data_IF_850286662340
#
_entry.id   IF_850286662340
#
_cell.length_a   1.000
_cell.length_b   1.000
_cell.length_c   1.000
_cell.angle_alpha   90.00
_cell.angle_beta   90.00
_cell.angle_gamma   90.00
#
_symmetry.space_group_name_H-M   'P 1'
#
loop_
_entity.id
_entity.type
_entity.pdbx_description
1 polymer ?
#
# COMPACT_ATOMS: atom_id res chain seq x y z
N UNK A 1 31.13 -52.47 -0.30
CA UNK A 1 29.61 -52.29 -1.14
C UNK A 1 29.92 -50.29 -1.21
N UNK A 2 29.69 -50.28 -2.42
CA UNK A 2 29.47 -48.45 -2.90
C UNK A 2 28.09 -48.55 -2.67
N UNK A 3 27.78 -47.84 -1.19
CA UNK A 3 26.31 -47.14 -1.46
C UNK A 3 25.88 -46.39 -3.10
N UNK A 4 25.09 -47.01 -3.56
CA UNK A 4 24.32 -45.97 -4.79
C UNK A 4 24.00 -44.35 -3.96
N UNK A 5 25.07 -43.61 -4.59
CA UNK A 5 24.50 -42.09 -4.18
C UNK A 5 23.44 -42.01 -4.48
N UNK A 6 22.62 -41.62 -3.22
CA UNK A 6 21.21 -41.45 -4.03
C UNK A 6 21.26 -39.53 -4.07
N UNK A 7 20.22 -39.73 -5.63
CA UNK A 7 20.32 -37.87 -6.09
C UNK A 7 19.91 -37.35 -4.90
N UNK A 8 20.67 -35.81 -4.63
CA UNK A 8 19.84 -35.30 -3.61
C UNK A 8 18.53 -34.65 -3.68
N UNK A 9 17.21 -34.94 -3.01
CA UNK A 9 15.79 -34.36 -3.15
C UNK A 9 16.03 -32.73 -2.90
N UNK A 10 16.50 -32.23 -4.39
CA UNK A 10 15.65 -30.69 -3.94
C UNK A 10 14.91 -30.27 -3.27
N UNK A 11 13.38 -30.89 -3.68
CA UNK A 11 12.28 -30.59 -2.98
C UNK A 11 12.21 -30.48 -1.19
N UNK A 12 13.03 -31.47 -0.88
CA UNK A 12 13.74 -32.42 0.34
C UNK A 12 14.41 -31.04 0.74
N UNK A 13 15.37 -30.83 0.38
CA UNK A 13 16.59 -29.81 0.85
C UNK A 13 15.59 -28.00 0.80
N UNK A 14 15.02 -27.86 0.08
CA UNK A 14 14.59 -26.43 0.16
C UNK A 14 13.24 -26.47 1.28
N UNK A 15 12.42 -27.22 1.34
CA UNK A 15 11.56 -27.67 2.52
C UNK A 15 11.84 -27.25 3.74
N UNK A 16 13.30 -28.29 3.84
CA UNK A 16 13.95 -28.05 5.14
C UNK A 16 14.76 -26.40 5.23
N UNK A 17 15.30 -25.96 4.12
CA UNK A 17 15.66 -24.92 5.08
C UNK A 17 14.66 -23.51 4.36
N UNK A 18 13.43 -23.50 3.83
CA UNK A 18 12.48 -22.62 3.51
C UNK A 18 11.49 -22.57 4.62
N UNK A 19 11.13 -23.76 4.83
CA UNK A 19 9.57 -23.96 5.91
C UNK A 19 9.81 -24.45 6.65
N UNK A 20 10.76 -25.37 7.37
CA UNK A 20 11.34 -25.81 8.80
C UNK A 20 11.93 -25.06 9.17
N UNK A 21 13.84 -24.82 9.01
CA UNK A 21 14.67 -24.10 9.78
C UNK A 21 14.49 -22.46 9.75
N UNK A 22 14.01 -22.06 8.86
CA UNK A 22 13.97 -20.39 9.02
C UNK A 22 12.92 -19.88 8.87
N UNK A 23 11.81 -20.85 8.33
CA UNK A 23 10.04 -20.23 7.95
C UNK A 23 9.15 -20.22 9.31
N UNK A 24 9.47 -20.75 9.96
CA UNK A 24 8.84 -20.66 11.41
C UNK A 24 9.33 -19.28 12.05
N UNK A 25 10.57 -18.75 11.80
CA UNK A 25 10.96 -17.02 11.92
C UNK A 25 9.98 -16.50 11.02
N UNK A 26 9.70 -16.20 9.93
CA UNK A 26 9.27 -15.77 9.16
C UNK A 26 7.44 -15.50 9.27
N UNK A 27 6.44 -14.47 9.64
CA UNK A 27 5.70 -14.21 9.50
C UNK A 27 4.51 -13.62 8.35
N UNK A 28 5.21 -13.07 7.37
CA UNK A 28 4.26 -12.85 6.28
C UNK A 28 4.54 -13.43 5.01
N UNK A 29 3.59 -13.74 4.61
CA UNK A 29 3.56 -14.80 3.66
C UNK A 29 4.24 -14.23 2.13
N UNK A 30 4.09 -12.98 2.01
CA UNK A 30 5.53 -12.83 1.11
C UNK A 30 6.47 -12.68 1.50
N UNK A 31 7.28 -12.40 2.63
CA UNK A 31 8.39 -12.82 3.02
C UNK A 31 8.70 -14.35 2.61
N UNK A 32 8.20 -15.20 3.33
CA UNK A 32 8.55 -16.87 3.54
C UNK A 32 8.25 -16.77 1.24
N UNK A 33 7.67 -16.48 1.05
CA UNK A 33 7.68 -16.61 -0.79
C UNK A 33 8.67 -16.38 -1.11
N UNK A 34 9.70 -14.97 -0.86
CA UNK A 34 10.70 -14.69 -1.19
C UNK A 34 11.85 -15.75 -0.99
N UNK A 35 12.09 -16.31 0.63
CA UNK A 35 12.83 -16.77 1.01
C UNK A 35 12.56 -18.39 0.28
N UNK A 36 11.58 -18.97 0.29
CA UNK A 36 11.46 -20.20 -0.63
C UNK A 36 12.01 -19.79 -2.16
N UNK A 37 11.78 -18.91 -2.62
CA UNK A 37 12.55 -18.32 -3.88
C UNK A 37 13.95 -18.19 -3.76
N UNK A 38 14.82 -17.82 -3.14
CA UNK A 38 16.20 -17.71 -2.55
C UNK A 38 16.39 -19.73 -2.03
N UNK A 39 15.60 -20.28 -2.31
CA UNK A 39 16.38 -22.03 -1.79
C UNK A 39 15.68 -22.34 -3.37
N UNK A 40 15.38 -21.83 -4.02
CA UNK A 40 14.84 -22.50 -5.46
C UNK A 40 15.74 -21.85 -6.19
N UNK A 41 15.69 -21.03 -5.95
CA UNK A 41 17.25 -20.42 -7.45
C UNK A 41 18.95 -21.18 -7.06
N UNK A 42 19.00 -21.06 -5.87
CA UNK A 42 20.17 -21.05 -5.22
C UNK A 42 20.69 -22.49 -5.46
N UNK A 43 19.48 -23.45 -4.61
CA UNK A 43 19.66 -25.01 -4.69
C UNK A 43 19.12 -25.33 -5.51
N UNK A 44 20.15 -25.91 -6.60
CA UNK A 44 19.87 -26.84 -7.43
C UNK A 44 21.18 -27.53 -8.13
N UNK A 45 21.11 -28.85 -8.76
CA UNK A 45 21.91 -29.84 -8.91
C UNK A 45 23.15 -28.18 -10.31
N UNK A 46 22.34 -27.40 -10.69
CA UNK A 46 23.62 -26.16 -10.92
C UNK A 46 24.81 -25.49 -10.02
N UNK A 47 24.30 -25.79 -8.70
CA UNK A 47 25.36 -25.42 -7.82
C UNK A 47 26.69 -26.30 -8.12
N UNK A 48 26.26 -27.15 -8.52
CA UNK A 48 27.70 -28.19 -8.69
C UNK A 48 28.21 -28.13 -9.59
N UNK A 49 28.36 -27.10 -10.62
CA UNK A 49 28.73 -26.77 -11.94
C UNK A 49 29.46 -25.78 -11.62
N UNK A 50 31.06 -25.99 -12.34
CA UNK A 50 32.14 -25.61 -12.53
C UNK A 50 31.71 -23.82 -12.90
N UNK A 51 30.54 -23.76 -13.28
CA UNK A 51 30.34 -22.41 -14.05
C UNK A 51 29.38 -21.38 -13.22
N UNK A 52 29.00 -22.18 -12.10
CA UNK A 52 27.40 -21.64 -11.24
C UNK A 52 28.80 -20.46 -10.01
N UNK A 53 27.48 -18.99 -10.33
CA UNK A 53 27.89 -18.13 -10.04
C UNK A 53 26.61 -17.63 -9.21
N UNK A 54 26.39 -17.38 -7.56
CA UNK A 54 25.05 -16.68 -7.34
C UNK A 54 24.95 -15.26 -7.53
N UNK A 55 25.95 -14.22 -8.43
CA UNK A 55 26.26 -13.06 -8.90
C UNK A 55 27.27 -12.79 -9.40
N UNK A 56 27.52 -12.30 -10.33
CA UNK A 56 29.34 -12.23 -11.22
C UNK A 56 30.26 -11.63 -9.93
N UNK A 57 31.10 -12.48 -10.17
CA UNK A 57 32.13 -13.04 -9.13
C UNK A 57 32.04 -13.49 -7.96
N UNK A 58 30.95 -13.87 -7.52
CA UNK A 58 30.26 -14.69 -6.67
C UNK A 58 30.12 -16.17 -6.47
N UNK A 59 31.63 -16.87 -6.91
CA UNK A 59 31.64 -18.52 -7.33
C UNK A 59 31.49 -19.13 -6.11
N UNK A 60 31.72 -20.40 -5.56
CA UNK A 60 31.59 -21.39 -4.87
C UNK A 60 33.42 -21.44 -4.49
N UNK A 61 33.84 -21.08 -4.01
CA UNK A 61 35.40 -21.40 -3.58
C UNK A 61 35.48 -23.09 -3.73
N UNK A 62 36.45 -23.53 -4.42
CA UNK A 62 36.91 -25.10 -4.02
C UNK A 62 38.50 -25.01 -3.52
N UNK A 63 38.06 -24.55 -2.20
CA UNK A 63 38.97 -24.60 -0.96
C UNK A 63 39.11 -25.80 -0.08
N UNK A 64 40.48 -26.76 0.06
CA UNK A 64 40.55 -27.45 0.63
C UNK A 64 40.95 -27.45 2.20
N UNK A 65 41.61 -26.13 2.67
CA UNK A 65 41.69 -25.96 3.95
C UNK A 65 40.89 -24.62 4.55
N UNK A 66 40.68 -24.63 5.70
CA UNK A 66 40.08 -23.27 6.59
C UNK A 66 40.64 -22.00 5.84
N UNK A 67 42.48 -21.78 5.90
CA UNK A 67 43.25 -20.70 5.14
C UNK A 67 42.87 -20.09 4.16
N UNK A 68 42.54 -21.17 3.11
CA UNK A 68 42.20 -20.48 1.70
C UNK A 68 41.01 -19.97 1.60
N UNK A 69 39.95 -20.44 2.34
CA UNK A 69 38.37 -20.26 2.42
C UNK A 69 38.37 -18.62 2.82
N UNK A 70 39.38 -18.21 3.72
CA UNK A 70 39.46 -17.02 4.49
C UNK A 70 40.07 -16.30 4.06
N UNK A 71 41.69 -16.75 2.65
CA UNK A 71 41.65 -16.06 2.43
C UNK A 71 40.96 -15.37 0.75
N UNK A 72 40.31 -16.04 0.18
CA UNK A 72 39.17 -16.14 -0.68
C UNK A 72 38.07 -14.88 0.01
N UNK A 73 37.37 -15.09 1.14
CA UNK A 73 36.86 -14.03 1.66
C UNK A 73 37.10 -13.12 1.75
N UNK A 74 38.41 -12.80 2.10
CA UNK A 74 39.40 -10.87 2.48
C UNK A 74 39.61 -10.66 1.33
N UNK A 75 39.50 -11.55 -0.02
CA UNK A 75 39.42 -11.00 -1.36
C UNK A 75 38.07 -10.71 -1.86
N UNK A 76 36.76 -10.72 -1.10
CA UNK A 76 35.71 -9.84 -1.96
C UNK A 76 35.57 -8.40 -1.64
N UNK A 77 34.69 -7.85 -2.37
CA UNK A 77 34.71 -6.47 -2.42
C UNK A 77 33.93 -6.43 -0.91
N UNK A 78 33.90 -5.36 -0.04
CA UNK A 78 33.51 -4.49 1.03
C UNK A 78 32.14 -4.15 0.70
N UNK A 79 32.05 -3.87 -0.23
CA UNK A 79 30.53 -3.28 -0.44
C UNK A 79 30.17 -3.84 -1.75
N UNK A 80 28.57 -4.62 -1.15
CA UNK A 80 28.52 -5.27 -2.36
C UNK A 80 27.54 -4.35 -3.45
N UNK A 81 26.59 -4.94 -4.63
CA UNK A 81 25.86 -4.08 -5.17
C UNK A 81 24.13 -5.01 -4.58
N UNK A 82 23.28 -3.93 -4.57
CA UNK A 82 22.10 -4.34 -4.48
C UNK A 82 21.81 -5.90 -5.62
N UNK A 83 22.66 -6.24 -6.67
CA UNK A 83 22.45 -6.78 -7.67
C UNK A 83 22.88 -8.42 -7.35
N UNK A 84 23.77 -8.18 -6.02
CA UNK A 84 23.98 -9.52 -5.41
C UNK A 84 22.91 -10.26 -4.94
N UNK A 85 21.94 -9.35 -4.39
CA UNK A 85 20.68 -9.92 -3.78
C UNK A 85 19.12 -9.90 -4.84
N UNK A 86 19.65 -10.08 -6.21
CA UNK A 86 18.47 -9.76 -6.76
C UNK A 86 17.94 -8.71 -7.19
N UNK A 87 18.17 -7.84 -6.41
CA UNK A 87 17.55 -6.57 -6.54
C UNK A 87 18.14 -5.24 -7.50
N UNK A 88 17.39 -4.02 -8.21
CA UNK A 88 18.00 -3.79 -9.06
C UNK A 88 18.74 -2.78 -8.25
N UNK A 89 19.75 -2.08 -9.12
CA UNK A 89 20.78 -0.62 -8.36
C UNK A 89 19.78 0.38 -8.18
N UNK A 90 19.02 0.93 -8.73
CA UNK A 90 18.11 1.67 -7.93
C UNK A 90 17.48 1.40 -6.09
N UNK A 91 17.38 0.24 -6.16
CA UNK A 91 17.90 0.10 -4.45
C UNK A 91 18.59 0.84 -3.49
N UNK A 92 19.77 0.86 -4.00
CA UNK A 92 20.92 2.33 -3.25
C UNK A 92 20.52 3.46 -3.23
N UNK A 93 19.48 3.99 -4.54
CA UNK A 93 19.03 4.97 -4.39
C UNK A 93 18.60 5.24 -3.21
N UNK A 94 17.31 4.53 -3.53
CA UNK A 94 16.12 4.37 -2.10
C UNK A 94 16.82 4.40 -0.62
N UNK A 95 17.45 3.54 -0.62
CA UNK A 95 18.52 3.26 0.68
C UNK A 95 18.94 4.81 1.13
N UNK A 96 20.08 5.20 0.25
CA UNK A 96 20.78 6.56 0.28
C UNK A 96 19.78 7.66 0.89
N UNK A 97 18.39 7.54 -0.10
CA UNK A 97 17.74 8.45 0.03
C UNK A 97 17.26 8.62 1.92
N UNK A 98 16.56 7.38 1.87
CA UNK A 98 16.25 6.83 3.40
C UNK A 98 16.64 7.47 4.59
N UNK A 99 18.14 6.93 4.70
CA UNK A 99 19.34 7.19 5.69
C UNK A 99 19.39 8.57 5.54
N UNK A 100 19.31 9.31 3.98
CA UNK A 100 19.70 11.10 4.47
C UNK A 100 17.94 11.58 5.07
N UNK A 101 17.26 11.05 4.93
CA UNK A 101 15.81 11.81 5.63
C UNK A 101 15.91 11.49 7.31
N UNK A 102 16.34 9.86 7.31
CA UNK A 102 16.44 9.56 8.62
C UNK A 102 17.69 10.74 9.79
N UNK A 103 18.39 11.30 8.78
CA UNK A 103 19.72 11.89 9.60
C UNK A 103 19.09 13.31 9.31
N UNK A 104 18.29 13.58 8.44
CA UNK A 104 17.82 14.78 8.46
C UNK A 104 16.72 15.60 9.79
N UNK A 105 15.75 14.22 9.92
CA UNK A 105 14.95 14.18 10.87
C UNK A 105 15.48 14.06 12.52
N UNK A 106 16.48 13.59 12.38
CA UNK A 106 17.72 13.61 13.98
C UNK A 106 17.52 14.85 13.99
N UNK A 107 18.58 15.74 13.23
CA UNK A 107 18.94 17.16 13.12
C UNK A 107 18.28 18.04 13.35
N UNK A 108 16.99 17.72 12.52
CA UNK A 108 15.85 18.85 13.41
C UNK A 108 15.36 18.51 14.89
N UNK A 109 15.39 17.08 14.97
CA UNK A 109 14.78 16.85 16.38
C UNK A 109 15.83 17.38 17.36
N UNK A 110 16.58 17.39 17.25
CA UNK A 110 18.10 18.22 17.96
C UNK A 110 18.11 20.00 18.24
N UNK A 111 17.43 20.65 17.34
CA UNK A 111 17.50 21.77 17.33
C UNK A 111 16.90 22.76 18.12
N UNK A 112 17.59 22.91 18.47
CA UNK A 112 16.80 24.60 20.32
C UNK A 112 15.94 24.96 19.38
N UNK A 113 14.36 24.47 20.06
CA UNK A 113 13.18 25.13 19.72
C UNK A 113 13.12 26.59 20.49
N UNK A 114 13.86 26.80 21.32
CA UNK A 114 14.36 27.99 21.83
C UNK A 114 15.25 28.62 21.35
N UNK A 115 15.74 29.36 19.84
CA UNK A 115 16.83 29.98 19.08
C UNK A 115 16.40 31.58 18.47
N UNK A 116 15.97 32.69 19.38
CA UNK A 116 16.42 34.08 19.08
C UNK A 116 15.04 35.12 18.87
N UNK A 117 14.99 35.75 19.82
CA UNK A 117 13.99 37.05 19.83
C UNK A 117 14.85 37.95 18.51
N UNK A 118 14.09 36.93 17.47
CA UNK A 118 14.05 37.90 16.11
C UNK A 118 12.53 38.59 15.71
N UNK A 119 12.62 40.32 15.24
CA UNK A 119 11.80 40.77 14.95
C UNK A 119 10.74 39.88 13.71
N UNK A 120 10.54 39.07 13.88
CA UNK A 120 9.39 38.10 12.95
C UNK A 120 8.38 38.13 13.55
N UNK A 121 7.74 37.60 12.58
CA UNK A 121 6.21 37.15 13.12
C UNK A 121 5.79 36.15 14.13
N UNK A 122 5.18 36.43 15.17
CA UNK A 122 5.49 35.19 16.33
C UNK A 122 4.87 33.68 15.76
N UNK A 123 5.17 32.70 16.46
CA UNK A 123 4.62 31.35 15.95
C UNK A 123 3.22 31.00 15.91
N UNK A 124 2.91 31.64 16.75
CA UNK A 124 0.93 31.22 16.67
C UNK A 124 0.49 32.19 15.91
N UNK A 125 1.02 33.50 15.29
CA UNK A 125 0.67 34.29 14.17
C UNK A 125 0.89 33.70 13.15
N UNK A 126 2.05 32.90 12.50
CA UNK A 126 1.87 32.18 11.46
C UNK A 126 1.19 31.02 11.68
N UNK A 127 1.32 30.32 12.54
CA UNK A 127 0.20 28.75 12.82
C UNK A 127 -1.56 29.70 12.90
N UNK A 128 -1.84 30.94 12.90
CA UNK A 128 -3.38 31.85 13.04
C UNK A 128 -3.50 31.57 11.19
N UNK A 129 -2.49 32.30 10.62
CA UNK A 129 -2.51 32.60 9.20
C UNK A 129 -2.82 31.36 8.21
N UNK A 130 -1.83 29.90 9.12
CA UNK A 130 -2.23 28.64 7.99
C UNK A 130 -3.07 28.05 8.71
N UNK A 131 -3.97 28.61 9.89
CA UNK A 131 -4.96 27.81 10.03
C UNK A 131 -6.12 28.36 9.71
N UNK A 132 -6.22 29.95 9.04
CA UNK A 132 -7.14 30.64 8.39
C UNK A 132 -7.53 29.97 6.84
N UNK A 133 -6.03 29.73 6.38
CA UNK A 133 -5.79 29.25 4.62
C UNK A 133 -6.27 27.76 4.72
N UNK A 134 -5.73 27.25 5.52
CA UNK A 134 -6.64 25.79 5.81
C UNK A 134 -8.04 25.67 5.91
N UNK A 135 -8.67 26.36 7.33
CA UNK A 135 -9.96 26.69 7.29
C UNK A 135 -10.62 27.14 5.66
N UNK A 136 -10.76 27.91 5.22
CA UNK A 136 -10.77 28.57 4.10
C UNK A 136 -11.23 27.14 2.69
N UNK A 137 -10.49 26.51 2.73
CA UNK A 137 -10.36 25.46 2.09
C UNK A 137 -10.74 24.02 2.49
N UNK A 138 -11.09 23.59 3.67
CA UNK A 138 -11.83 22.68 4.19
C UNK A 138 -13.06 22.30 3.37
N UNK A 139 -13.44 21.21 3.15
CA UNK A 139 -14.77 20.71 2.43
C UNK A 139 -15.48 21.18 2.96
N UNK A 140 -17.08 21.73 2.87
CA UNK A 140 -18.22 21.59 3.47
C UNK A 140 -18.48 20.20 4.03
N UNK A 141 -19.08 20.23 5.43
CA UNK A 141 -19.64 19.04 5.99
C UNK A 141 -21.05 18.48 5.08
N UNK A 142 -21.05 17.22 4.77
CA UNK A 142 -21.60 16.45 4.11
C UNK A 142 -22.98 16.35 5.14
N UNK A 143 -24.61 16.92 4.52
CA UNK A 143 -26.24 17.26 4.85
C UNK A 143 -26.15 15.64 4.87
N UNK A 144 -26.56 14.87 6.54
CA UNK A 144 -27.08 13.60 6.47
C UNK A 144 -28.07 13.43 5.50
N UNK A 145 -29.54 14.83 5.74
CA UNK A 145 -30.31 14.44 4.65
C UNK A 145 -30.26 14.36 2.87
N UNK A 146 -29.43 14.92 2.65
CA UNK A 146 -29.06 14.74 1.24
C UNK A 146 -28.40 13.81 0.70
N UNK A 147 -27.17 13.51 1.62
CA UNK A 147 -26.53 11.88 1.77
C UNK A 147 -27.77 11.27 1.40
N UNK A 148 -28.49 11.17 2.52
CA UNK A 148 -29.18 9.83 2.06
C UNK A 148 -30.06 9.91 0.58
N UNK A 149 -30.55 11.30 0.31
CA UNK A 149 -31.64 10.98 -0.48
C UNK A 149 -30.86 10.87 -2.00
N UNK A 150 -29.66 11.32 -2.09
CA UNK A 150 -28.78 10.82 -3.25
C UNK A 150 -28.51 9.55 -3.26
N UNK A 151 -28.13 8.87 -1.99
CA UNK A 151 -27.95 7.36 -2.19
C UNK A 151 -29.28 6.85 -2.67
N UNK A 152 -30.55 7.01 -2.36
CA UNK A 152 -31.59 6.83 -2.52
C UNK A 152 -32.02 7.01 -3.87
N UNK A 153 -31.45 7.99 -4.64
CA UNK A 153 -31.48 7.74 -6.21
C UNK A 153 -30.74 7.25 -7.16
N UNK A 154 -29.42 6.68 -6.43
CA UNK A 154 -28.95 5.87 -7.52
C UNK A 154 -28.85 4.13 -6.61
N UNK A 155 -30.04 3.73 -5.87
CA UNK A 155 -30.03 2.36 -5.49
C UNK A 155 -28.87 1.85 -4.23
N UNK A 156 -29.07 2.75 -3.42
CA UNK A 156 -28.49 2.79 -1.99
C UNK A 156 -28.14 0.85 -1.74
N UNK A 157 -29.04 -0.16 -2.06
CA UNK A 157 -28.86 -1.59 -1.42
C UNK A 157 -27.73 -2.11 -2.40
N UNK A 158 -27.45 -1.12 -3.23
CA UNK A 158 -25.68 -2.14 -3.99
C UNK A 158 -24.58 -1.87 -3.33
N UNK A 159 -24.01 -3.01 -3.50
CA UNK A 159 -22.93 -3.26 -2.18
C UNK A 159 -21.91 -1.94 -2.86
N UNK A 160 -21.43 -1.14 -3.59
CA UNK A 160 -20.61 -0.11 -4.00
C UNK A 160 -21.30 1.53 -3.50
N UNK A 161 -22.65 1.41 -3.39
CA UNK A 161 -23.29 2.32 -2.85
C UNK A 161 -23.54 2.79 -1.37
N UNK A 162 -23.62 1.19 -0.23
CA UNK A 162 -23.23 1.12 0.67
C UNK A 162 -21.56 1.16 1.30
N UNK A 163 -20.53 0.73 0.18
CA UNK A 163 -19.19 1.32 0.65
C UNK A 163 -19.41 3.22 0.75
N UNK A 164 -19.95 2.99 -0.67
CA UNK A 164 -19.46 5.25 -0.52
C UNK A 164 -19.76 5.44 0.74
N UNK A 165 -20.91 5.12 1.01
CA UNK A 165 -21.62 5.58 2.52
C UNK A 165 -20.71 5.47 2.95
N UNK A 166 -19.99 4.46 3.50
CA UNK A 166 -19.06 4.34 4.82
C UNK A 166 -18.05 5.12 4.64
N UNK A 167 -17.63 5.13 3.58
CA UNK A 167 -16.44 6.01 3.45
C UNK A 167 -16.41 7.64 3.37
N UNK A 168 -18.34 8.25 2.96
CA UNK A 168 -18.09 9.48 3.00
C UNK A 168 -18.62 9.44 4.51
N UNK A 169 -18.94 8.43 5.31
CA UNK A 169 -19.06 8.82 7.26
C UNK A 169 -17.66 9.08 7.69
N UNK A 170 -16.43 8.50 7.44
CA UNK A 170 -15.31 8.62 7.58
C UNK A 170 -14.80 9.81 7.51
N UNK A 171 -15.10 10.64 6.01
CA UNK A 171 -14.35 11.30 5.59
C UNK A 171 -15.36 13.06 6.20
N UNK A 172 -16.34 12.71 6.78
CA UNK A 172 -16.90 13.88 7.56
C UNK A 172 -16.51 13.86 8.99
N UNK A 173 -15.91 12.47 9.49
CA UNK A 173 -15.04 12.45 10.86
C UNK A 173 -14.08 13.86 11.10
N UNK A 174 -13.62 12.97 9.56
CA UNK A 174 -11.85 13.86 9.37
C UNK A 174 -12.47 14.65 9.27
N UNK A 175 -13.09 15.67 7.95
CA UNK A 175 -13.64 17.37 8.00
C UNK A 175 -14.01 17.88 9.37
N UNK A 176 -14.45 16.92 10.20
CA UNK A 176 -15.00 18.06 11.35
C UNK A 176 -14.26 18.20 12.62
N UNK A 177 -13.05 16.93 12.48
CA UNK A 177 -11.87 17.25 13.35
C UNK A 177 -10.96 17.68 13.33
N UNK A 178 -10.56 18.05 11.50
CA UNK A 178 -9.96 19.53 10.61
C UNK A 178 -10.34 20.41 11.38
N UNK A 179 -11.67 20.94 11.04
CA UNK A 179 -12.52 21.97 11.37
C UNK A 179 -12.51 22.68 12.73
N UNK A 180 -12.74 21.33 13.75
CA UNK A 180 -12.75 21.95 15.13
C UNK A 180 -11.49 22.09 15.79
N UNK A 181 -10.65 21.05 15.78
CA UNK A 181 -9.49 21.67 16.17
C UNK A 181 -8.99 23.08 15.51
N UNK A 182 -8.74 23.54 14.02
CA UNK A 182 -8.23 24.59 13.59
C UNK A 182 -9.21 26.16 14.30
N UNK A 183 -10.40 25.48 14.25
CA UNK A 183 -11.28 27.12 15.33
C UNK A 183 -10.86 27.05 16.47
N UNK A 184 -10.92 25.99 17.30
CA UNK A 184 -10.10 25.89 18.44
C UNK A 184 -8.92 26.36 19.14
N UNK A 185 -8.19 26.13 18.10
CA UNK A 185 -6.44 26.86 18.25
C UNK A 185 -6.36 28.03 17.98
N UNK A 186 -7.11 28.19 16.82
CA UNK A 186 -7.60 29.90 17.05
C UNK A 186 -7.65 30.57 18.01
N UNK A 187 -9.12 30.35 18.41
CA UNK A 187 -9.82 30.75 20.09
C UNK A 187 -8.61 30.71 21.32
N UNK A 188 -7.91 29.58 21.25
CA UNK A 188 -7.30 29.39 21.65
C UNK A 188 -5.90 30.63 21.67
N UNK A 189 -5.10 30.66 20.65
CA UNK A 189 -4.05 31.66 20.25
C UNK A 189 -4.59 33.40 20.54
N UNK A 190 -6.20 33.23 20.40
CA UNK A 190 -7.12 34.90 20.50
C UNK A 190 -6.82 34.68 22.44
N UNK A 191 -6.79 33.58 23.20
CA UNK A 191 -7.18 33.52 24.63
C UNK A 191 -8.58 33.26 24.67
N UNK A 192 -9.23 33.03 24.27
CA UNK A 192 -10.98 32.76 24.23
C UNK A 192 -11.36 31.49 24.85
N UNK A 193 -9.74 30.67 24.58
CA UNK A 193 -10.24 29.10 25.03
C UNK A 193 -9.06 28.81 25.35
N UNK A 194 -8.96 27.45 26.68
CA UNK A 194 -7.69 27.29 27.92
C UNK A 194 -6.64 25.88 25.94
N UNK A 195 -5.70 26.64 26.05
CA UNK A 195 -4.49 26.24 25.64
C UNK A 195 -4.45 24.51 25.76
N UNK A 196 -5.16 23.14 25.40
CA UNK A 196 -5.26 21.87 25.86
C UNK A 196 -3.71 21.25 25.35
N UNK A 197 -3.62 20.15 25.68
CA UNK A 197 -2.17 19.33 25.26
C UNK A 197 -2.48 19.18 23.85
N UNK A 198 -4.13 18.36 23.26
CA UNK A 198 -3.86 18.39 22.03
C UNK A 198 -3.56 19.69 20.89
N UNK A 199 -4.40 21.27 21.26
CA UNK A 199 -4.17 22.02 21.17
C UNK A 199 -2.43 22.38 20.45
N UNK A 200 -1.97 22.31 21.39
CA UNK A 200 -0.87 22.50 21.69
C UNK A 200 0.43 21.96 20.32
N UNK A 201 0.03 20.41 20.93
CA UNK A 201 0.51 19.53 20.20
C UNK A 201 0.10 19.76 17.98
N UNK A 202 -0.93 20.06 17.76
CA UNK A 202 -1.34 20.65 16.78
C UNK A 202 -0.56 22.11 16.54
N UNK A 203 -0.31 23.25 17.19
CA UNK A 203 0.57 24.45 17.02
C UNK A 203 1.41 23.87 16.65
N UNK A 204 2.31 22.95 17.43
CA UNK A 204 3.38 22.37 17.20
C UNK A 204 3.42 21.83 16.00
N UNK A 205 2.99 20.83 15.80
CA UNK A 205 2.98 20.28 14.64
C UNK A 205 2.88 20.96 13.26
N UNK A 206 2.11 21.93 13.36
CA UNK A 206 1.00 22.69 12.10
C UNK A 206 2.34 23.74 11.79
N UNK A 207 3.49 24.35 13.11
CA UNK A 207 4.44 25.41 12.56
C UNK A 207 5.71 24.44 12.04
N UNK A 208 5.58 22.80 12.45
CA UNK A 208 6.75 22.33 11.85
C UNK A 208 6.44 21.40 10.59
N UNK A 209 5.07 21.96 10.13
CA UNK A 209 4.64 21.73 8.58
C UNK A 209 4.43 19.97 9.08
N UNK A 210 4.40 19.48 10.15
CA UNK A 210 3.63 18.31 10.37
C UNK A 210 1.86 18.22 10.50
N UNK A 211 1.61 17.05 10.63
CA UNK A 211 0.48 16.38 10.72
C UNK A 211 0.01 16.45 12.32
N UNK A 212 -1.05 17.25 12.68
CA UNK A 212 -1.06 16.86 13.93
C UNK A 212 -1.63 15.08 14.75
N UNK A 213 -0.97 14.84 15.56
CA UNK A 213 -1.28 13.55 16.37
C UNK A 213 -3.05 13.06 16.23
N UNK A 214 -4.15 13.94 16.59
CA UNK A 214 -5.51 14.25 16.47
C UNK A 214 -6.02 13.24 14.85
N UNK A 215 -5.34 14.42 14.35
CA UNK A 215 -5.61 13.84 12.63
C UNK A 215 -5.43 12.80 12.35
N UNK A 216 -4.33 12.18 12.88
CA UNK A 216 -3.44 11.01 12.62
C UNK A 216 -4.67 9.70 12.60
N UNK A 217 -5.01 9.91 13.80
CA UNK A 217 -5.45 8.64 15.26
C UNK A 217 -7.12 8.26 14.21
N UNK A 218 -7.51 9.65 13.66
CA UNK A 218 -9.05 9.59 13.15
C UNK A 218 -9.24 8.78 11.65
N UNK A 219 -7.89 9.09 10.76
CA UNK A 219 -7.71 8.85 9.97
C UNK A 219 -7.40 6.80 10.09
N UNK A 220 -7.52 6.29 11.61
CA UNK A 220 -7.43 5.26 11.65
C UNK A 220 -9.28 4.16 11.25
N UNK A 221 -8.79 3.66 10.03
CA UNK A 221 -9.76 2.46 10.13
C UNK A 221 -9.72 1.29 11.06
N UNK A 222 -10.43 0.94 12.00
CA UNK A 222 -11.32 0.06 12.50
C UNK A 222 -11.30 -1.28 11.36
N UNK A 223 -10.43 -2.53 11.58
CA UNK A 223 -10.68 -3.49 11.28
C UNK A 223 -11.43 -4.21 12.20
N UNK A 224 -12.74 -4.15 11.65
CA UNK A 224 -13.23 -4.68 13.16
C UNK A 224 -13.19 -6.39 12.05
N UNK A 225 -12.12 -7.70 12.94
CA UNK A 225 -12.35 -9.20 12.24
C UNK A 225 -13.59 -9.17 11.55
N UNK A 226 -13.48 -9.67 10.05
CA UNK A 226 -14.27 -10.55 9.67
C UNK A 226 -15.10 -9.72 8.08
N UNK A 227 -14.55 -10.16 6.78
CA UNK A 227 -15.42 -9.89 5.64
C UNK A 227 -17.41 -9.85 6.40
N UNK A 228 -17.33 -8.95 6.61
CA UNK A 228 -19.32 -8.37 6.61
C UNK A 228 -19.24 -7.25 5.79
N UNK A 229 -19.74 -7.28 4.76
CA UNK A 229 -20.84 -6.89 4.23
C UNK A 229 -21.92 -7.58 3.75
N UNK A 230 -21.94 -8.28 4.83
CA UNK A 230 -23.43 -9.20 4.65
C UNK A 230 -24.70 -8.25 5.22
N UNK A 231 -25.50 -7.64 4.63
CA UNK A 231 -26.40 -6.97 5.18
C UNK A 231 -27.51 -8.18 5.73
N UNK A 232 -27.63 -7.77 7.13
CA UNK A 232 -28.95 -8.56 7.74
C UNK A 232 -28.62 -8.99 9.22
N UNK A 233 -27.47 -8.29 10.38
CA UNK A 233 -27.42 -8.55 11.37
C UNK A 233 -27.32 -7.42 12.25
N UNK A 234 -27.52 -6.48 12.01
CA UNK A 234 -27.34 -5.19 12.75
C UNK A 234 -28.69 -4.18 13.46
N UNK A 235 -29.63 -5.60 13.55
CA UNK A 235 -30.30 -5.54 14.48
C UNK A 235 -30.90 -6.78 15.54
N UNK A 236 -30.33 -6.60 16.53
CA UNK A 236 -31.11 -7.30 17.62
C UNK A 236 -30.07 -7.06 18.90
N UNK A 237 -30.71 -6.19 19.72
CA UNK A 237 -30.71 -6.01 21.02
C UNK A 237 -30.83 -7.42 21.71
N UNK A 238 -29.91 -7.89 22.93
CA UNK A 238 -29.63 -9.10 23.48
C UNK A 238 -28.66 -9.99 22.88
N UNK A 239 -27.46 -9.68 23.24
CA UNK A 239 -26.57 -10.59 23.82
C UNK A 239 -25.07 -10.06 24.41
N UNK A 240 -25.18 -10.73 26.07
CA UNK A 240 -24.23 -9.53 26.51
C UNK A 240 -22.98 -10.76 26.81
N UNK A 241 -22.03 -10.61 26.00
CA UNK A 241 -20.50 -11.94 25.68
C UNK A 241 -19.84 -11.02 25.52
N UNK A 242 -19.07 -10.26 26.77
CA UNK A 242 -18.00 -9.69 27.06
C UNK A 242 -16.49 -10.60 26.10
N UNK A 243 -16.19 -10.77 25.03
CA UNK A 243 -14.99 -10.99 24.58
C UNK A 243 -14.96 -9.85 23.69
N UNK A 244 -13.89 -8.92 24.45
CA UNK A 244 -13.10 -7.83 22.98
C UNK A 244 -12.18 -8.05 22.87
N UNK A 245 -12.05 -8.65 21.22
CA UNK A 245 -10.79 -8.43 20.60
C UNK A 245 -10.72 -7.19 20.63
N UNK A 246 -9.06 -6.99 20.70
CA UNK A 246 -8.70 -5.39 20.49
C UNK A 246 -8.90 -5.36 18.93
N UNK A 247 -9.90 -3.87 18.91
CA UNK A 247 -9.39 -3.66 17.55
C UNK A 247 -8.36 -3.49 16.97
N UNK A 248 -7.54 -4.24 15.81
CA UNK A 248 -6.56 -3.40 15.19
C UNK A 248 -6.82 -2.77 14.21
N UNK A 249 -5.76 -1.15 14.80
CA UNK A 249 -5.97 -0.10 14.50
C UNK A 249 -5.19 0.34 13.30
N UNK A 250 -5.27 0.35 11.96
CA UNK A 250 -4.64 0.65 11.00
C UNK A 250 -4.71 2.30 10.92
N UNK A 251 -3.76 3.05 10.87
CA UNK A 251 -3.68 4.17 10.21
C UNK A 251 -3.59 4.31 8.86
N UNK A 252 -4.88 4.82 8.21
CA UNK A 252 -5.29 4.81 6.71
C UNK A 252 -4.76 5.87 5.94
N UNK A 253 -4.26 7.07 6.51
CA UNK A 253 -3.68 8.17 6.31
C UNK A 253 -2.38 8.88 6.37
N UNK A 254 -1.29 7.95 6.34
CA UNK A 254 -0.13 8.95 6.76
C UNK A 254 0.43 9.44 5.52
N UNK A 255 1.22 10.98 5.67
CA UNK A 255 1.77 11.49 4.77
C UNK A 255 3.17 12.53 5.04
N UNK A 256 3.90 12.53 4.64
CA UNK A 256 5.39 13.50 4.48
C UNK A 256 5.40 14.49 4.94
N UNK A 257 3.93 15.30 4.47
CA UNK A 257 3.96 16.94 4.79
C UNK A 257 2.74 17.16 5.36
N UNK A 258 2.33 18.03 6.12
CA UNK A 258 1.11 18.63 6.16
C UNK A 258 -0.04 19.20 4.81
N UNK A 259 1.13 19.63 4.21
CA UNK A 259 0.25 20.04 2.61
C UNK A 259 0.35 18.85 1.69
N UNK A 260 0.93 17.59 1.64
CA UNK A 260 0.71 16.78 0.87
C UNK A 260 -0.44 16.07 1.94
N UNK A 261 -0.81 15.73 2.82
CA UNK A 261 -1.40 15.31 3.52
C UNK A 261 -3.17 15.99 3.32
N UNK A 262 -2.68 17.70 3.59
CA UNK A 262 -4.28 18.42 2.91
C UNK A 262 -4.49 18.54 1.80
N UNK A 263 -3.48 18.01 0.51
CA UNK A 263 -4.00 17.68 -1.08
C UNK A 263 -4.41 16.85 -0.76
N UNK A 264 -4.26 15.65 -0.40
CA UNK A 264 -4.80 14.20 -0.40
C UNK A 264 -6.25 14.12 0.40
N UNK A 265 -6.70 15.27 1.60
CA UNK A 265 -7.74 15.41 2.10
C UNK A 265 -8.94 15.80 0.97
N UNK A 266 -8.42 16.49 0.01
CA UNK A 266 -9.37 17.23 -1.33
C UNK A 266 -9.41 16.64 -2.22
N UNK A 267 -8.76 16.16 -2.68
CA UNK A 267 -8.81 14.43 -3.77
C UNK A 267 -9.80 13.68 -3.23
N UNK A 268 -9.20 12.99 -2.28
CA UNK A 268 -10.28 12.09 -2.17
C UNK A 268 -12.06 12.65 -1.35
N UNK A 269 -11.86 13.39 -0.90
CA UNK A 269 -13.22 14.51 -0.97
C UNK A 269 -13.71 15.00 -2.20
N UNK A 270 -13.02 15.33 -3.23
CA UNK A 270 -13.46 15.13 -4.52
C UNK A 270 -14.21 14.19 -5.13
N UNK A 271 -13.22 12.78 -4.81
CA UNK A 271 -13.60 11.72 -5.50
C UNK A 271 -14.94 11.08 -4.44
N UNK A 272 -15.00 11.08 -3.56
CA UNK A 272 -16.87 11.14 -2.78
C UNK A 272 -17.57 12.07 -3.16
N UNK A 273 -17.60 13.03 -3.32
CA UNK A 273 -18.45 14.02 -3.69
C UNK A 273 -18.86 13.89 -5.38
N UNK A 274 -17.95 13.98 -5.92
CA UNK A 274 -18.05 13.85 -7.47
C UNK A 274 -19.19 12.23 -7.49
N UNK A 275 -18.86 11.23 -6.76
CA UNK A 275 -19.00 10.41 -6.69
C UNK A 275 -20.67 10.43 -6.32
N UNK A 276 -20.85 10.90 -4.87
CA UNK A 276 -22.33 11.47 -4.65
C UNK A 276 -23.08 11.62 -5.69
N UNK A 277 -22.51 12.95 -5.79
CA UNK A 277 -23.84 14.06 -6.24
C UNK A 277 -23.63 13.78 -8.02
N UNK A 278 -22.88 13.50 -8.69
CA UNK A 278 -22.71 13.33 -10.31
C UNK A 278 -23.06 12.19 -10.77
N UNK A 279 -23.15 10.91 -9.66
CA UNK A 279 -23.20 9.53 -9.92
C UNK A 279 -21.62 9.11 -9.86
N UNK A 280 -21.82 7.51 -10.38
CA UNK A 280 -21.02 6.56 -10.40
C UNK A 280 -19.62 6.90 -11.20
N UNK A 281 -18.34 7.22 -10.90
CA UNK A 281 -17.08 7.42 -11.27
C UNK A 281 -17.14 6.11 -12.50
N UNK A 282 -16.01 6.87 -13.31
CA UNK A 282 -15.32 6.10 -15.03
C UNK A 282 -14.65 5.13 -14.36
N UNK A 283 -13.64 5.78 -13.35
CA UNK A 283 -12.63 5.26 -12.85
C UNK A 283 -12.06 6.09 -11.64
N UNK A 284 -11.90 4.92 -10.85
CA UNK A 284 -11.92 5.16 -9.37
C UNK A 284 -10.61 5.32 -9.09
N UNK A 285 -9.89 5.93 -8.12
CA UNK A 285 -8.77 6.12 -7.23
C UNK A 285 -8.74 5.75 -6.19
N UNK A 286 -8.11 4.61 -6.24
CA UNK A 286 -7.98 3.32 -5.24
C UNK A 286 -7.17 3.82 -4.09
N UNK A 287 -5.85 4.89 -4.24
CA UNK A 287 -5.48 5.81 -3.28
C UNK A 287 -6.33 6.60 -2.61
N UNK A 288 -7.47 7.06 -3.03
CA UNK A 288 -8.26 7.65 -2.56
C UNK A 288 -9.60 7.04 -1.34
N UNK A 289 -9.07 5.89 -1.24
CA UNK A 289 -10.25 5.29 -0.67
C UNK A 289 -9.42 4.52 0.80
N UNK A 290 -10.17 4.74 2.01
CA UNK A 290 -9.78 4.72 3.33
C UNK A 290 -9.97 3.20 3.38
N UNK A 291 -10.63 2.53 2.66
CA UNK A 291 -10.62 0.74 3.20
C UNK A 291 -10.67 0.41 1.18
N UNK A 292 -9.84 0.48 0.46
CA UNK A 292 -9.44 -0.17 -0.94
C UNK A 292 -10.15 -2.05 -0.71
N UNK A 293 -10.17 -2.85 0.29
CA UNK A 293 -10.29 -3.82 0.25
C UNK A 293 -11.51 -4.26 0.51
N UNK A 294 -12.66 -3.34 1.08
CA UNK A 294 -14.02 -2.90 1.02
C UNK A 294 -14.79 -2.79 -0.45
N UNK A 295 -14.19 -1.82 -1.11
CA UNK A 295 -14.48 -1.29 -2.55
C UNK A 295 -14.15 -2.83 -3.21
N UNK A 296 -13.09 -3.11 -2.79
CA UNK A 296 -13.01 -4.72 -3.95
C UNK A 296 -13.93 -5.80 -3.64
N UNK A 297 -14.91 -5.93 -2.20
CA UNK A 297 -15.74 -7.10 -1.81
C UNK A 297 -16.97 -6.41 -2.70
N UNK A 298 -16.95 -4.94 -2.30
CA UNK A 298 -18.13 -4.34 -2.92
C UNK A 298 -18.34 -5.03 -4.29
N UNK A 299 -17.03 -4.19 -4.99
CA UNK A 299 -17.28 -4.63 -6.71
C UNK A 299 -17.43 -6.29 -7.23
N UNK A 300 -16.69 -6.94 -6.21
CA UNK A 300 -16.91 -8.45 -6.08
C UNK A 300 -18.63 -8.59 -5.66
N UNK A 301 -18.79 -8.24 -4.80
CA UNK A 301 -20.66 -8.77 -4.74
C UNK A 301 -21.22 -8.70 -5.77
N UNK A 302 -21.10 -7.63 -6.34
CA UNK A 302 -22.12 -6.97 -7.72
C UNK A 302 -22.11 -7.32 -9.03
N UNK A 303 -20.69 -8.27 -9.14
CA UNK A 303 -20.41 -8.66 -10.15
C UNK A 303 -20.80 -10.17 -10.04
N UNK A 304 -20.79 -11.14 -8.66
CA UNK A 304 -21.79 -12.14 -8.37
C UNK A 304 -23.35 -12.10 -8.39
N UNK A 305 -23.49 -10.85 -8.15
CA UNK A 305 -25.07 -10.66 -7.97
C UNK A 305 -25.18 -10.43 -9.75
N UNK A 306 -24.82 -10.14 -10.35
CA UNK A 306 -25.23 -9.32 -11.88
C UNK A 306 -24.95 -11.05 -12.55
N UNK A 307 -23.75 -12.07 -12.48
CA UNK A 307 -23.77 -13.30 -12.87
C UNK A 307 -24.44 -14.50 -12.47
N UNK A 308 -24.81 -14.11 -10.92
CA UNK A 308 -25.63 -14.97 -10.22
C UNK A 308 -24.31 -16.07 -9.79
N UNK A 309 -23.41 -15.70 -9.82
CA UNK A 309 -22.34 -16.46 -9.05
C UNK A 309 -22.57 -16.31 -7.15
N UNK A 310 -21.89 -17.85 -6.65
CA UNK A 310 -21.53 -18.13 -5.28
C UNK A 310 -20.20 -17.33 -5.06
N UNK A 311 -20.71 -16.21 -4.46
CA UNK A 311 -19.68 -15.85 -3.43
C UNK A 311 -18.40 -16.46 -3.13
N UNK A 312 -18.55 -17.47 -2.59
CA UNK A 312 -17.88 -18.22 -1.93
C UNK A 312 -16.56 -19.23 -3.18
N UNK A 313 -17.06 -18.78 -4.67
CA UNK A 313 -16.50 -19.43 -5.88
C UNK A 313 -15.81 -18.38 -6.69
N UNK A 314 -16.31 -16.53 -6.45
CA UNK A 314 -15.92 -15.85 -6.95
C UNK A 314 -14.11 -15.31 -6.50
N UNK A 315 -13.59 -15.53 -7.43
CA UNK A 315 -12.27 -14.56 -7.39
C UNK A 315 -12.21 -13.47 -8.33
N UNK A 316 -11.13 -12.40 -7.93
CA UNK A 316 -10.91 -11.24 -8.60
C UNK A 316 -9.78 -12.10 -9.57
N UNK A 317 -10.03 -10.96 -11.00
CA UNK A 317 -9.44 -10.70 -11.89
C UNK A 317 -9.19 -9.40 -12.38
N UNK A 318 -8.15 -8.99 -13.90
CA UNK A 318 -7.90 -8.34 -13.60
C UNK A 318 -6.82 -8.31 -15.36
N UNK A 319 -6.84 -7.15 -15.76
CA UNK A 319 -6.23 -6.43 -16.93
C UNK A 319 -5.87 -5.44 -17.07
N UNK A 320 -4.51 -5.15 -17.10
CA UNK A 320 -4.14 -4.14 -17.30
C UNK A 320 -3.64 -3.06 -18.60
N UNK A 321 -4.72 -2.40 -18.35
CA UNK A 321 -5.02 -1.52 -20.51
C UNK A 321 -3.98 -1.06 -20.72
N UNK A 322 -4.20 -0.51 -21.73
CA UNK A 322 -3.08 0.42 -22.52
C UNK A 322 -3.35 2.17 -21.93
N UNK A 323 -4.50 2.25 -22.12
CA UNK A 323 -5.40 3.70 -21.00
C UNK A 323 -4.61 4.29 -20.01
N UNK A 324 -4.73 5.91 -20.33
CA UNK A 324 -3.97 6.72 -19.10
C UNK A 324 -5.47 6.92 -18.33
N UNK A 325 -5.89 7.29 -17.21
CA UNK A 325 -6.59 8.24 -17.16
C UNK A 325 -7.39 8.83 -17.67
N UNK A 326 -6.86 9.74 -18.04
CA UNK A 326 -7.81 10.65 -19.32
C UNK A 326 -8.34 10.58 -20.42
N UNK A 327 -7.84 9.30 -20.73
CA UNK A 327 -8.35 8.50 -21.95
C UNK A 327 -9.60 7.86 -21.76
N UNK A 328 -10.17 7.34 -20.35
CA UNK A 328 -10.76 6.31 -20.25
C UNK A 328 -12.58 7.32 -20.45
N UNK A 329 -13.01 6.88 -21.29
CA UNK A 329 -14.27 7.75 -21.38
C UNK A 329 -15.59 7.09 -21.22
N UNK A 330 -14.99 5.53 -21.08
CA UNK A 330 -16.73 5.13 -20.81
C UNK A 330 -16.34 3.77 -19.54
N UNK A 331 -17.55 3.60 -18.90
CA UNK A 331 -17.31 2.20 -17.53
C UNK A 331 -16.78 0.95 -18.04
N UNK A 332 -16.52 0.00 -17.47
CA UNK A 332 -16.77 -1.08 -18.17
C UNK A 332 -17.89 -1.53 -18.10
N UNK A 333 -18.28 -3.03 -18.77
CA UNK A 333 -19.52 -3.68 -19.13
C UNK A 333 -19.87 -4.41 -17.73
N UNK A 334 -18.47 -4.54 -16.82
CA UNK A 334 -18.46 -5.19 -15.46
C UNK A 334 -16.87 -4.85 -14.66
N UNK A 335 -16.90 -5.23 -13.50
CA UNK A 335 -16.06 -4.91 -12.75
C UNK A 335 -15.79 -2.93 -12.85
N UNK A 336 -14.63 -3.06 -12.72
CA UNK A 336 -14.14 -1.57 -12.44
C UNK A 336 -12.99 -1.17 -13.07
N UNK A 337 -12.49 -0.05 -13.51
CA UNK A 337 -11.51 0.62 -13.68
C UNK A 337 -10.76 1.57 -12.69
N UNK A 338 -9.52 0.89 -12.20
CA UNK A 338 -9.01 1.79 -11.33
C UNK A 338 -7.62 2.36 -11.77
N UNK A 339 -7.20 3.64 -10.82
CA UNK A 339 -6.23 4.32 -11.25
C UNK A 339 -5.43 4.28 -10.19
N UNK A 340 -4.09 4.99 -10.07
CA UNK A 340 -3.41 5.62 -9.05
C UNK A 340 -2.18 4.21 -8.41
N UNK A 341 -1.96 3.44 -9.28
CA UNK A 341 -1.11 2.50 -8.94
C UNK A 341 0.10 2.93 -9.65
N UNK A 342 1.45 2.62 -8.81
CA UNK A 342 2.70 2.71 -8.94
C UNK A 342 3.59 1.36 -8.64
N UNK A 343 4.51 1.12 -9.67
CA UNK A 343 4.62 0.18 -9.75
C UNK A 343 6.56 0.26 -9.26
N UNK A 344 6.99 -0.93 -8.14
CA UNK A 344 8.58 -0.32 -7.40
C UNK A 344 8.87 -1.74 -7.58
N UNK A 345 10.36 -1.51 -7.86
CA UNK A 345 11.18 -2.99 -8.74
C UNK A 345 11.34 -2.91 -9.78
N UNK A 346 10.29 -2.13 -10.52
CA UNK A 346 9.91 -2.89 -12.09
C UNK A 346 9.87 -1.40 -12.69
N UNK A 347 9.83 -1.93 -14.46
CA UNK A 347 9.29 -0.84 -15.27
C UNK A 347 8.13 -1.76 -15.97
N UNK A 348 7.26 -0.89 -16.90
CA UNK A 348 6.07 -1.33 -17.47
C UNK A 348 6.38 -1.03 -18.78
N UNK A 349 5.73 -1.65 -19.68
CA UNK A 349 6.07 -1.93 -21.27
C UNK A 349 4.57 -1.45 -21.48
N UNK A 350 3.75 0.02 -21.77
CA UNK A 350 2.84 0.07 -21.91
C UNK A 350 2.35 -1.06 -23.29
N UNK A 351 3.13 -0.73 -24.26
CA UNK A 351 2.79 -1.08 -25.57
C UNK A 351 2.68 -2.78 -25.53
N UNK A 352 3.29 -3.77 -25.16
CA UNK A 352 3.46 -4.91 -24.66
C UNK A 352 2.57 -5.37 -23.57
N UNK A 353 1.89 -4.59 -22.53
CA UNK A 353 1.36 -4.52 -21.01
C UNK A 353 1.65 -5.64 -20.86
N UNK A 354 3.45 -5.19 -20.25
CA UNK A 354 4.03 -6.65 -19.69
C UNK A 354 4.96 -6.00 -18.98
N UNK A 355 5.29 -6.44 -17.53
CA UNK A 355 6.86 -6.10 -16.88
C UNK A 355 8.21 -6.32 -17.69
N UNK A 356 8.80 -5.35 -17.78
CA UNK A 356 10.62 -4.75 -17.81
C UNK A 356 11.32 -4.45 -16.73
N UNK A 357 12.65 -4.73 -16.81
CA UNK A 357 12.94 -3.46 -16.06
C UNK A 357 13.50 -2.44 -15.92
N UNK A 358 13.09 -1.83 -14.29
CA UNK A 358 13.32 -0.18 -14.46
C UNK A 358 14.18 0.74 -15.26
N UNK A 359 13.72 1.43 -15.11
CA UNK A 359 15.22 2.51 -16.10
C UNK A 359 15.48 3.05 -14.79
N UNK A 360 16.92 3.05 -15.17
CA UNK A 360 18.07 3.96 -14.45
C UNK A 360 17.17 5.16 -13.71
N UNK A 361 17.58 5.04 -12.41
CA UNK A 361 17.06 6.37 -11.43
C UNK A 361 15.82 6.90 -11.31
N UNK A 362 14.86 5.41 -11.99
CA UNK A 362 13.62 5.57 -12.02
C UNK A 362 12.98 4.95 -10.49
N UNK A 363 12.69 5.03 -9.34
CA UNK A 363 12.36 4.19 -8.37
C UNK A 363 11.11 4.02 -8.99
N UNK A 364 10.28 4.14 -9.30
CA UNK A 364 8.52 4.30 -9.36
C UNK A 364 7.78 4.35 -10.58
N UNK A 365 7.25 3.67 -11.04
CA UNK A 365 6.59 3.70 -12.70
C UNK A 365 5.06 3.42 -12.35
N UNK A 366 4.37 4.95 -12.80
CA UNK A 366 2.84 4.67 -13.30
C UNK A 366 2.01 3.67 -14.03
N UNK A 367 1.42 3.07 -13.29
CA UNK A 367 0.60 2.25 -13.99
C UNK A 367 -0.30 2.77 -14.33
N UNK A 368 -0.78 2.02 -15.82
CA UNK A 368 -1.81 2.20 -16.71
C UNK A 368 -3.06 2.03 -16.01
N UNK A 369 -4.33 2.92 -16.71
CA UNK A 369 -5.60 2.29 -16.06
C UNK A 369 -5.73 0.76 -15.94
N UNK A 370 -5.96 -0.22 -14.34
CA UNK A 370 -6.64 -1.59 -14.61
C UNK A 370 -7.92 -1.46 -14.34
N UNK A 371 -8.01 -2.86 -15.09
CA UNK A 371 -8.91 -3.17 -15.10
C UNK A 371 -9.36 -4.15 -13.99
N UNK A 372 -10.54 -4.25 -13.46
CA UNK A 372 -10.30 -5.06 -12.08
C UNK A 372 -12.14 -5.84 -12.19
N UNK A 373 -11.78 -6.88 -12.12
CA UNK A 373 -13.39 -7.85 -12.70
C UNK A 373 -13.17 -8.70 -11.52
N UNK A 374 -14.14 -9.86 -11.55
CA UNK A 374 -14.09 -11.07 -10.74
C UNK A 374 -14.67 -12.26 -11.84
N UNK A 375 -14.66 -13.51 -11.61
CA UNK A 375 -14.94 -14.71 -12.24
C UNK A 375 -15.38 -15.86 -11.43
N UNK A 376 -16.09 -16.90 -11.60
CA UNK A 376 -16.38 -18.08 -10.81
C UNK A 376 -15.17 -19.13 -11.10
N UNK A 377 -14.46 -19.73 -10.62
CA UNK A 377 -13.51 -20.56 -10.25
C UNK A 377 -13.93 -21.66 -11.21
N UNK A 378 -15.26 -21.94 -11.18
CA UNK A 378 -16.17 -23.13 -11.71
C UNK A 378 -16.53 -22.84 -13.10
N UNK A 379 -16.74 -21.21 -13.81
CA UNK A 379 -16.67 -21.03 -14.44
C UNK A 379 -15.50 -20.74 -15.46
N UNK A 380 -14.24 -20.83 -15.03
CA UNK A 380 -13.17 -21.04 -15.34
C UNK A 380 -12.36 -19.38 -15.66
N UNK A 381 -11.48 -19.17 -15.59
CA UNK A 381 -10.41 -17.40 -16.26
C UNK A 381 -10.85 -17.94 -17.49
N UNK A 382 -11.42 -17.53 -18.63
CA UNK A 382 -11.02 -17.35 -20.26
C UNK A 382 -9.69 -17.00 -20.71
N UNK A 383 -9.22 -16.09 -19.72
CA UNK A 383 -8.17 -15.29 -19.92
C UNK A 383 -6.67 -16.67 -19.71
N UNK A 384 -6.32 -17.38 -20.50
CA UNK A 384 -5.34 -18.06 -20.67
C UNK A 384 -3.95 -17.39 -21.04
N UNK A 385 -3.17 -16.70 -20.20
CA UNK A 385 -2.13 -16.30 -20.69
C UNK A 385 -0.92 -16.90 -20.06
N UNK A 386 0.33 -16.57 -20.76
CA UNK A 386 1.38 -16.23 -20.65
C UNK A 386 1.84 -16.55 -19.58
N UNK A 387 3.28 -16.48 -18.91
CA UNK A 387 3.85 -16.47 -18.00
C UNK A 387 3.30 -15.29 -17.00
N UNK A 388 2.74 -15.12 -15.62
CA UNK A 388 2.07 -14.11 -15.01
C UNK A 388 3.04 -14.26 -13.76
N UNK A 389 3.31 -12.63 -13.28
CA UNK A 389 3.94 -12.41 -12.03
C UNK A 389 2.67 -12.10 -11.01
N UNK A 390 2.00 -13.18 -10.22
CA UNK A 390 1.08 -12.36 -9.13
C UNK A 390 2.07 -11.59 -8.29
N UNK A 391 1.24 -10.18 -8.17
CA UNK A 391 2.29 -9.18 -8.16
C UNK A 391 1.10 -8.57 -6.78
N UNK A 392 2.18 -8.46 -5.58
CA UNK A 392 1.41 -7.78 -4.39
C UNK A 392 0.90 -6.12 -4.78
N UNK A 393 -0.39 -6.00 -4.17
CA UNK A 393 -0.97 -4.23 -4.00
C UNK A 393 -0.58 -4.06 -2.45
N UNK A 394 0.29 -2.89 -2.04
CA UNK A 394 0.37 -2.17 -0.84
C UNK A 394 -0.64 -0.89 -1.16
N UNK A 395 -1.02 -0.30 0.20
CA UNK A 395 -1.39 1.06 0.35
C UNK A 395 0.02 1.81 0.45
N UNK A 396 0.93 1.74 0.87
CA UNK A 396 2.00 2.27 1.54
C UNK A 396 2.95 1.47 1.21
N UNK A 397 4.56 2.26 0.61
CA UNK A 397 5.81 1.83 0.69
C UNK A 397 6.62 0.62 1.60
N UNK A 398 6.03 1.19 2.85
CA UNK A 398 6.25 0.02 4.17
C UNK A 398 5.39 -1.26 3.60
N UNK A 399 6.20 -2.07 3.44
CA UNK A 399 5.10 -3.25 2.41
C UNK A 399 4.91 -4.21 3.93
N UNK A 400 4.23 -4.38 4.64
CA UNK A 400 3.46 -4.96 5.89
C UNK A 400 2.06 -5.57 5.58
N UNK A 401 1.95 -6.62 6.00
CA UNK A 401 0.11 -7.41 6.10
C UNK A 401 -0.87 -6.33 6.35
N UNK A 402 -0.56 -5.18 7.17
CA UNK A 402 -1.34 -4.05 7.23
C UNK A 402 -1.65 -3.49 6.34
N UNK A 403 -0.70 -3.10 5.23
CA UNK A 403 -1.01 -2.33 4.44
C UNK A 403 -1.09 -3.13 3.14
N UNK A 404 -1.15 -4.23 2.82
CA UNK A 404 -1.14 -5.05 1.99
C UNK A 404 -3.08 -4.92 1.72
N UNK A 405 -3.32 -4.95 -0.01
CA UNK A 405 -4.62 -4.82 0.01
C UNK A 405 -5.13 -6.22 -1.09
N UNK A 406 -4.45 -6.72 -1.89
CA UNK A 406 -4.86 -7.58 -3.06
C UNK A 406 -3.15 -7.89 -4.22
N UNK A 407 -3.31 -9.03 -4.79
CA UNK A 407 -2.51 -9.73 -5.37
C UNK A 407 -3.44 -9.25 -7.18
N UNK A 408 -2.07 -8.53 -8.21
CA UNK A 408 -2.83 -8.18 -9.49
C UNK A 408 -1.61 -9.10 -10.38
N UNK A 409 -2.33 -10.08 -11.47
CA UNK A 409 -1.87 -10.68 -12.41
C UNK A 409 -1.11 -9.74 -13.54
N UNK A 410 0.40 -9.84 -13.75
CA UNK A 410 1.55 -8.91 -14.14
C UNK A 410 1.87 -9.99 -15.87
N UNK A 411 1.58 -9.43 -16.23
CA UNK A 411 2.00 -10.47 -17.66
C UNK A 411 3.97 -9.69 -17.43
N UNK A 412 4.98 -11.17 -17.84
CA UNK A 412 6.12 -11.23 -18.16
C UNK A 412 6.42 -11.89 -18.61
N UNK A 413 7.54 -11.80 -19.67
CA UNK A 413 8.97 -12.43 -20.14
C UNK A 413 9.37 -13.18 -19.49
N UNK A 414 9.86 -13.21 -18.75
CA UNK A 414 11.16 -14.07 -17.85
C UNK A 414 9.58 -14.77 -16.62
N UNK A 415 10.79 -15.41 -15.91
CA UNK A 415 10.03 -16.60 -14.48
C UNK A 415 9.56 -15.32 -13.66
N UNK A 416 8.06 -15.76 -13.05
CA UNK A 416 7.93 -14.92 -11.74
C UNK A 416 8.83 -14.78 -10.51
N UNK A 417 10.13 -16.03 -10.73
CA UNK A 417 10.79 -15.74 -9.17
C UNK A 417 11.88 -14.97 -9.45
N UNK A 418 12.30 -14.41 -10.53
CA UNK A 418 13.03 -13.44 -11.56
C UNK A 418 12.18 -11.99 -10.52
N UNK A 419 11.32 -11.48 -10.43
CA UNK A 419 10.44 -10.36 -9.84
C UNK A 419 10.24 -10.67 -8.31
N UNK A 420 10.57 -11.68 -7.82
CA UNK A 420 9.97 -12.13 -6.55
C UNK A 420 11.23 -11.59 -5.81
N UNK A 421 12.42 -12.10 -6.13
CA UNK A 421 13.72 -11.34 -5.95
C UNK A 421 13.86 -9.46 -6.16
N UNK A 422 13.46 -9.69 -7.21
CA UNK A 422 13.24 -7.68 -7.37
C UNK A 422 12.55 -7.18 -6.44
N UNK A 423 11.82 -8.09 -5.84
CA UNK A 423 11.09 -7.32 -4.49
C UNK A 423 10.19 -6.32 -5.58
N UNK A 424 9.52 -6.91 -6.90
CA UNK A 424 8.55 -6.10 -7.52
C UNK A 424 7.44 -6.34 -6.66
N UNK A 425 6.22 -4.90 -6.31
CA UNK A 425 5.24 -4.39 -5.94
C UNK A 425 4.54 -3.51 -6.45
N UNK A 426 3.26 -3.38 -6.16
CA UNK A 426 2.33 -2.16 -6.72
C UNK A 426 2.03 -1.12 -5.17
N UNK A 427 2.14 0.04 -5.40
CA UNK A 427 2.32 1.06 -4.31
C UNK A 427 1.37 1.89 -4.65
N UNK A 428 0.07 2.04 -3.67
CA UNK A 428 -0.79 2.98 -4.10
C UNK A 428 -0.53 4.46 -3.76
N UNK A 429 0.21 4.42 -2.77
CA UNK A 429 1.16 6.04 -2.64
C UNK A 429 2.49 5.64 -2.77
N UNK A 430 3.08 6.42 -2.94
CA UNK A 430 4.58 6.64 -3.07
C UNK A 430 5.61 8.09 -2.50
N UNK A 431 4.07 8.78 -1.91
CA UNK A 431 4.43 9.98 -1.22
C UNK A 431 5.10 9.90 0.47
#
# INVERSE_FOLDING_TARGET
MTFPIQPISWPTVRYMIGEVQYGGRVTDDYDKRLLNTYAKVWFSDAMFTDNFEFYRGYNIPKCRTLEEYQAYIEGLPLFDSPECFGLHPNADITYSTNTTNSMLDTIVSIQPKDSGGGTGETRESNVYRLANEILEKVPEDYNPFQVKECLIKMDHLKPLHIFLKQEIDRMQKVITIVRTTLTDLKLAIDGTIVMSENLRDALDSLFDARIPSTWRKVSMTILTGANVIGVDEVFRPDNNDLTYDIPFFQISWESATLGFWFTDLLDRNAQFSSWLFQGRPISYWMTGFFNPQGFLTAMRQEVARANKYALDDVELTNEVTKLLREEVVKRPVEGVYVHGLWLDGAGWDRKLARLVEPAPKLLYTALPVVHVSAYSRSAGNKNKATTVYSCPVYKKPRRTDLNYIFPLALNSLVDPDHWILRGVALLCDVK
#
